data_IF_601851968834
#
_entry.id   IF_601851968834
#
_cell.length_a   1.000
_cell.length_b   1.000
_cell.length_c   1.000
_cell.angle_alpha   90.00
_cell.angle_beta   90.00
_cell.angle_gamma   90.00
#
_symmetry.space_group_name_H-M   'P 1'
#
loop_
_entity.id
_entity.type
_entity.pdbx_description
1 polymer ?
#
# COMPACT_ATOMS: atom_id res chain seq x y z
N UNK A 1 -35.65 32.62 62.96
CA UNK A 1 -35.46 31.00 62.48
C UNK A 1 -36.21 31.46 60.49
N UNK A 2 -36.99 32.21 60.08
CA UNK A 2 -37.36 32.54 58.94
C UNK A 2 -35.97 33.79 57.83
N UNK A 3 -35.13 34.06 58.31
CA UNK A 3 -34.04 34.39 57.66
C UNK A 3 -32.47 33.59 57.86
N UNK A 4 -32.47 32.28 58.64
CA UNK A 4 -31.43 31.63 58.71
C UNK A 4 -32.05 30.81 57.02
N UNK A 5 -33.56 30.00 56.86
CA UNK A 5 -33.50 29.41 56.01
C UNK A 5 -33.46 30.41 54.33
N UNK A 6 -33.43 30.90 54.23
CA UNK A 6 -33.46 31.97 52.71
C UNK A 6 -31.81 31.89 52.64
N UNK A 7 -31.00 32.03 53.52
CA UNK A 7 -29.74 31.59 53.71
C UNK A 7 -28.97 30.17 53.40
N UNK A 8 -29.95 29.69 53.59
CA UNK A 8 -29.26 28.08 53.40
C UNK A 8 -30.12 27.39 52.18
N UNK A 9 -31.50 28.52 51.79
CA UNK A 9 -31.33 27.78 50.52
C UNK A 9 -30.65 28.50 49.23
N UNK A 10 -30.34 29.55 49.21
CA UNK A 10 -29.18 30.30 48.87
C UNK A 10 -27.80 30.01 48.52
N UNK A 11 -27.47 29.11 49.79
CA UNK A 11 -26.55 28.21 49.83
C UNK A 11 -26.40 27.16 48.91
N UNK A 12 -27.31 26.67 49.37
CA UNK A 12 -27.70 25.17 48.40
C UNK A 12 -28.33 25.60 46.50
N UNK A 13 -28.69 26.46 46.27
CA UNK A 13 -29.19 26.57 44.95
C UNK A 13 -27.78 27.30 44.44
N UNK A 14 -27.07 27.85 44.81
CA UNK A 14 -25.83 28.68 44.19
C UNK A 14 -24.62 27.11 44.03
N UNK A 15 -24.73 26.25 45.20
CA UNK A 15 -23.84 24.93 44.92
C UNK A 15 -24.61 24.39 43.83
N UNK A 16 -25.81 24.16 43.57
CA UNK A 16 -26.34 23.13 42.34
C UNK A 16 -25.78 23.86 41.28
N UNK A 17 -25.91 25.03 41.13
CA UNK A 17 -25.80 26.04 39.65
C UNK A 17 -24.31 25.46 39.79
N UNK A 18 -23.06 25.89 41.21
CA UNK A 18 -21.80 25.42 40.34
C UNK A 18 -21.55 24.28 39.94
N UNK A 19 -22.40 22.99 40.85
CA UNK A 19 -22.62 21.13 39.97
C UNK A 19 -22.97 21.54 38.45
N UNK A 20 -23.97 22.30 38.68
CA UNK A 20 -24.88 22.31 37.12
C UNK A 20 -23.56 22.55 35.90
N UNK A 21 -23.21 24.00 36.44
CA UNK A 21 -21.85 24.55 35.72
C UNK A 21 -20.92 23.77 35.40
N UNK A 22 -20.56 22.97 36.55
CA UNK A 22 -19.15 22.20 36.33
C UNK A 22 -19.50 20.84 35.36
N UNK A 23 -20.88 20.23 35.76
CA UNK A 23 -21.59 19.23 34.48
C UNK A 23 -21.83 19.52 33.53
N UNK A 24 -21.82 20.39 32.87
CA UNK A 24 -21.11 20.95 31.40
C UNK A 24 -20.96 19.35 31.05
N UNK A 25 -21.86 18.33 30.57
CA UNK A 25 -21.06 17.99 29.90
C UNK A 25 -20.47 17.76 28.75
N UNK A 26 -19.25 18.01 28.75
CA UNK A 26 -18.06 17.78 27.63
C UNK A 26 -18.35 17.25 26.78
N UNK A 27 -19.12 17.10 25.49
CA UNK A 27 -19.63 16.47 24.42
C UNK A 27 -18.82 15.95 24.15
N UNK A 28 -18.67 14.73 24.20
CA UNK A 28 -17.17 13.61 23.93
C UNK A 28 -17.39 13.40 22.22
N UNK A 29 -16.18 14.32 22.25
CA UNK A 29 -15.67 14.44 20.77
C UNK A 29 -15.44 12.95 20.10
N UNK A 30 -16.35 12.78 19.09
CA UNK A 30 -16.32 11.06 18.77
C UNK A 30 -15.75 11.15 17.40
N UNK A 31 -15.00 12.26 16.91
CA UNK A 31 -15.02 12.51 14.97
C UNK A 31 -13.94 13.08 15.21
N UNK A 32 -12.78 12.52 14.55
CA UNK A 32 -11.43 13.06 14.85
C UNK A 32 -11.51 14.45 13.65
N UNK A 33 -12.25 14.80 12.93
CA UNK A 33 -12.94 15.96 12.09
C UNK A 33 -12.97 17.14 13.29
N UNK A 34 -14.37 17.14 13.87
CA UNK A 34 -14.61 18.12 14.92
C UNK A 34 -13.52 18.43 15.99
N UNK A 35 -12.44 17.48 16.25
CA UNK A 35 -11.92 17.80 16.81
C UNK A 35 -10.50 18.56 16.58
N UNK A 36 -10.00 18.57 15.37
CA UNK A 36 -9.34 18.94 14.46
C UNK A 36 -9.78 20.28 13.94
N UNK A 37 -11.16 20.69 13.95
CA UNK A 37 -11.55 22.15 13.72
C UNK A 37 -12.01 22.87 15.02
N UNK A 38 -12.12 22.27 16.15
CA UNK A 38 -11.93 22.76 17.19
C UNK A 38 -10.40 23.29 17.93
N UNK A 39 -9.62 22.68 17.65
CA UNK A 39 -8.13 22.59 17.84
C UNK A 39 -7.35 23.98 16.89
N UNK A 40 -8.09 23.40 15.29
CA UNK A 40 -7.38 23.72 14.26
C UNK A 40 -7.99 24.29 13.73
N UNK A 41 -8.73 25.17 13.53
CA UNK A 41 -9.86 26.09 13.06
C UNK A 41 -9.56 26.66 11.39
N UNK A 42 -9.99 25.54 10.65
CA UNK A 42 -9.87 25.50 9.05
C UNK A 42 -8.28 25.27 8.54
N UNK A 43 -7.92 24.40 8.98
CA UNK A 43 -6.49 24.27 8.82
C UNK A 43 -6.32 22.75 7.84
N UNK A 44 -7.33 22.08 8.50
CA UNK A 44 -6.49 20.62 8.01
C UNK A 44 -8.67 20.00 7.45
N UNK A 45 -7.67 19.08 6.44
CA UNK A 45 -8.89 18.20 5.73
C UNK A 45 -8.72 16.72 6.30
N UNK A 46 -9.68 16.02 6.49
CA UNK A 46 -9.32 14.17 6.71
C UNK A 46 -9.81 13.70 5.85
N UNK A 47 -8.95 13.09 5.40
CA UNK A 47 -9.24 12.44 3.58
C UNK A 47 -9.09 11.16 4.00
N UNK A 48 -8.89 10.12 4.61
CA UNK A 48 -9.53 9.17 5.28
C UNK A 48 -9.18 8.40 6.54
N UNK A 49 -10.28 7.50 6.89
CA UNK A 49 -9.86 7.13 8.18
C UNK A 49 -9.81 5.46 7.82
N UNK A 50 -8.91 4.93 8.53
CA UNK A 50 -8.79 3.26 8.19
C UNK A 50 -8.32 2.80 9.78
N UNK A 51 -8.77 1.21 10.24
CA UNK A 51 -8.63 0.35 11.19
C UNK A 51 -7.30 -0.30 10.88
N UNK A 52 -6.45 -0.47 11.73
CA UNK A 52 -5.60 -1.33 12.09
C UNK A 52 -4.91 -2.33 12.77
N UNK A 53 -5.12 -3.58 12.95
CA UNK A 53 -5.03 -4.78 13.68
C UNK A 53 -3.39 -4.45 13.60
N UNK A 54 -3.23 -4.36 15.48
CA UNK A 54 -1.47 -4.43 15.79
C UNK A 54 -1.33 -6.00 15.59
N UNK A 55 -2.00 -7.07 16.30
CA UNK A 55 -1.94 -8.07 16.25
C UNK A 55 -2.90 -9.26 16.01
N UNK A 56 -2.42 -10.04 14.68
CA UNK A 56 -3.87 -10.79 14.32
C UNK A 56 -4.82 -11.82 15.26
N UNK A 57 -4.21 -11.92 16.44
CA UNK A 57 -5.17 -12.99 17.44
C UNK A 57 -5.54 -12.33 18.56
N UNK A 58 -5.58 -10.12 18.92
CA UNK A 58 -5.87 -9.69 19.91
C UNK A 58 -6.54 -8.63 19.63
N UNK A 59 -7.43 -8.87 20.29
CA UNK A 59 -8.75 -7.59 19.84
C UNK A 59 -7.85 -6.12 20.03
N UNK A 60 -6.80 -5.81 19.73
CA UNK A 60 -6.39 -4.57 19.73
C UNK A 60 -6.03 -4.19 18.49
N UNK A 61 -7.41 -2.91 17.88
CA UNK A 61 -7.51 -2.37 16.86
C UNK A 61 -7.05 -0.75 17.05
N UNK A 62 -6.28 0.10 16.45
CA UNK A 62 -5.82 1.51 16.38
C UNK A 62 -6.24 1.95 15.02
N UNK A 63 -7.26 3.10 15.61
CA UNK A 63 -7.90 3.55 14.56
C UNK A 63 -6.90 4.83 14.59
N UNK A 64 -6.90 4.94 12.61
CA UNK A 64 -5.97 6.36 11.78
C UNK A 64 -6.54 7.15 10.97
N UNK A 65 -6.10 8.55 11.13
CA UNK A 65 -6.53 8.89 10.33
C UNK A 65 -5.36 9.65 9.18
N UNK A 66 -5.11 9.57 7.38
CA UNK A 66 -4.64 10.77 7.15
C UNK A 66 -5.37 11.91 6.95
N UNK A 67 -4.27 13.05 7.41
CA UNK A 67 -5.17 14.46 7.28
C UNK A 67 -4.22 14.97 6.65
N UNK A 68 -4.58 15.92 5.82
CA UNK A 68 -3.90 16.80 5.08
C UNK A 68 -3.94 18.39 5.43
N UNK A 69 -3.06 19.50 4.72
CA UNK A 69 -3.17 20.78 5.18
C UNK A 69 -4.18 21.20 4.08
N UNK A 70 -5.03 21.88 4.29
CA UNK A 70 -5.68 23.12 3.25
C UNK A 70 -4.68 23.48 2.54
N UNK A 71 -3.63 24.15 3.07
CA UNK A 71 -2.73 25.06 2.28
C UNK A 71 -1.92 24.40 1.14
N UNK A 72 -1.63 23.45 1.67
CA UNK A 72 -0.87 22.19 0.83
C UNK A 72 -0.80 20.58 0.70
N UNK A 73 -2.04 19.83 0.03
CA UNK A 73 -2.64 18.74 -0.03
C UNK A 73 -1.56 17.64 0.15
N UNK A 74 -0.47 18.18 -0.47
CA UNK A 74 0.42 16.97 -0.13
C UNK A 74 1.00 16.76 0.79
N UNK A 75 0.73 17.54 1.92
CA UNK A 75 1.70 17.59 3.24
C UNK A 75 0.61 16.96 3.59
N UNK A 76 0.62 15.48 4.22
CA UNK A 76 -0.06 14.83 4.91
C UNK A 76 0.77 13.62 6.39
N UNK A 77 -0.18 13.92 7.63
CA UNK A 77 -0.18 12.69 8.53
C UNK A 77 -1.21 11.87 8.18
N UNK A 78 -0.28 10.51 9.11
CA UNK A 78 -1.10 9.86 9.74
C UNK A 78 -0.85 10.29 11.45
N UNK A 79 -2.31 10.36 11.55
CA UNK A 79 -2.61 10.52 12.96
C UNK A 79 -3.72 9.19 13.49
N UNK A 80 -2.73 8.98 14.52
CA UNK A 80 -3.68 7.47 15.14
C UNK A 80 -4.13 8.63 16.24
N UNK A 81 -5.60 7.57 16.91
CA UNK A 81 -6.23 7.78 17.34
C UNK A 81 -7.72 6.96 18.15
N UNK A 82 -7.60 7.01 19.33
CA UNK A 82 -9.03 5.60 19.57
C UNK A 82 -10.25 6.14 19.55
N UNK A 83 -11.08 5.23 19.24
CA UNK A 83 -12.68 5.33 18.85
C UNK A 83 -13.36 6.03 20.61
N UNK A 84 -13.06 5.47 21.41
CA UNK A 84 -13.12 5.47 22.99
C UNK A 84 -13.33 6.50 23.15
N UNK A 85 -12.23 7.74 23.25
CA UNK A 85 -11.23 8.92 23.58
C UNK A 85 -10.37 9.53 22.78
N UNK A 86 -11.04 10.34 21.73
CA UNK A 86 -10.31 11.03 21.04
C UNK A 86 -9.71 11.80 21.53
N UNK A 87 -9.51 12.37 22.70
CA UNK A 87 -9.04 13.38 23.80
C UNK A 87 -7.87 13.19 24.44
N UNK A 88 -7.84 11.19 24.32
CA UNK A 88 -6.68 10.78 25.17
C UNK A 88 -5.50 10.32 24.08
N UNK A 89 -5.74 9.60 22.76
CA UNK A 89 -5.00 9.61 21.91
C UNK A 89 -4.47 10.65 21.45
N UNK A 90 -5.20 11.49 20.85
CA UNK A 90 -4.84 12.89 20.46
C UNK A 90 -3.94 14.40 21.27
N UNK A 91 -3.34 14.51 20.70
CA UNK A 91 -2.65 15.86 21.73
C UNK A 91 -2.31 16.92 20.60
N UNK A 92 -2.51 18.61 20.84
CA UNK A 92 -1.82 19.40 20.29
C UNK A 92 -0.21 18.85 19.58
N UNK A 93 0.47 18.88 20.59
CA UNK A 93 2.32 18.37 20.56
C UNK A 93 2.06 16.96 19.43
N UNK A 94 1.21 16.21 19.67
CA UNK A 94 0.84 14.85 18.81
C UNK A 94 0.88 15.96 16.98
N UNK A 95 -0.35 16.26 17.37
CA UNK A 95 -0.33 16.73 15.88
C UNK A 95 0.46 17.89 15.01
N UNK A 96 1.38 18.50 15.60
CA UNK A 96 2.05 19.44 15.38
C UNK A 96 3.59 19.13 15.29
N UNK A 97 4.33 17.51 16.05
CA UNK A 97 5.14 17.07 15.49
C UNK A 97 5.02 16.01 14.29
N UNK A 98 3.52 15.68 14.47
CA UNK A 98 3.30 14.85 13.09
C UNK A 98 3.25 15.49 11.84
N UNK A 99 2.79 17.32 12.00
CA UNK A 99 2.78 17.83 10.53
C UNK A 99 4.23 18.18 10.65
N UNK A 100 4.91 18.65 11.21
CA UNK A 100 6.59 19.02 11.40
C UNK A 100 7.23 17.83 10.61
N UNK A 101 6.60 16.79 10.94
CA UNK A 101 7.80 15.73 10.04
C UNK A 101 6.91 15.78 8.78
N UNK A 102 5.91 15.75 8.84
CA UNK A 102 5.32 15.69 7.30
C UNK A 102 5.68 17.15 6.35
N UNK A 103 6.14 17.90 6.24
CA UNK A 103 6.37 19.21 5.98
C UNK A 103 8.30 18.92 5.98
N UNK A 104 8.70 17.92 6.72
CA UNK A 104 10.17 17.53 6.55
C UNK A 104 10.21 16.67 5.13
N UNK A 105 8.94 15.73 5.34
CA UNK A 105 9.46 14.50 4.37
C UNK A 105 8.89 15.38 3.27
N UNK A 106 7.89 15.97 2.87
CA UNK A 106 7.88 16.87 1.85
C UNK A 106 8.98 17.58 0.93
N UNK A 107 9.39 18.13 1.94
CA UNK A 107 10.89 19.25 1.37
C UNK A 107 11.72 17.96 0.76
N UNK A 108 11.56 16.90 1.67
CA UNK A 108 12.92 15.94 1.35
C UNK A 108 12.81 15.23 0.03
N UNK A 109 11.03 14.67 0.11
CA UNK A 109 10.85 14.67 -1.66
C UNK A 109 10.99 15.79 -2.82
N UNK A 110 10.69 16.28 -2.43
CA UNK A 110 11.01 17.36 -3.58
C UNK A 110 12.54 17.90 -3.79
N UNK A 111 13.22 17.85 -2.62
CA UNK A 111 14.94 17.69 -3.06
C UNK A 111 15.17 16.55 -3.84
N UNK A 112 14.74 15.50 -3.44
CA UNK A 112 15.26 14.35 -4.11
C UNK A 112 14.53 14.08 -5.28
N UNK A 113 13.14 14.49 -5.64
CA UNK A 113 12.61 14.70 -7.19
C UNK A 113 13.61 15.31 -7.85
N UNK A 114 14.01 17.16 -7.41
CA UNK A 114 14.78 17.85 -8.03
C UNK A 114 16.40 16.79 -8.85
N UNK A 115 16.94 16.15 -7.68
CA UNK A 115 18.00 15.23 -8.17
C UNK A 115 18.21 14.95 -9.06
N UNK A 116 16.94 13.74 -9.39
CA UNK A 116 16.64 13.09 -9.87
C UNK A 116 16.09 13.53 -11.25
N UNK A 117 15.59 14.17 -11.41
CA UNK A 117 15.32 14.99 -12.75
C UNK A 117 16.72 15.44 -13.44
N UNK A 118 17.28 16.39 -12.50
CA UNK A 118 18.74 16.42 -12.87
C UNK A 118 19.73 15.69 -13.55
N UNK A 119 19.95 14.60 -12.83
CA UNK A 119 20.71 13.08 -12.96
C UNK A 119 19.91 12.05 -14.54
N UNK A 120 18.92 12.64 -15.19
CA UNK A 120 18.35 12.35 -16.11
C UNK A 120 17.02 11.28 -16.07
N UNK A 121 16.53 11.40 -15.04
CA UNK A 121 15.16 10.18 -14.51
C UNK A 121 13.91 11.19 -14.83
N UNK A 122 13.55 11.36 -16.05
CA UNK A 122 11.99 12.32 -16.08
C UNK A 122 10.70 12.20 -16.14
N UNK A 123 10.61 11.00 -16.23
CA UNK A 123 8.66 10.00 -16.05
C UNK A 123 9.02 9.69 -14.68
N UNK A 124 9.05 9.88 -13.61
CA UNK A 124 8.85 9.70 -11.96
C UNK A 124 7.91 10.44 -11.24
N UNK A 125 7.65 10.10 -9.92
CA UNK A 125 7.39 10.31 -8.56
C UNK A 125 8.08 10.08 -7.69
N UNK A 126 8.21 11.08 -6.62
CA UNK A 126 8.69 10.63 -5.45
C UNK A 126 8.15 10.48 -3.99
N UNK A 127 8.04 9.62 -3.48
CA UNK A 127 7.15 10.00 -1.84
C UNK A 127 8.31 9.46 -0.61
N UNK A 128 8.34 10.14 0.02
CA UNK A 128 8.81 10.36 1.49
C UNK A 128 8.26 10.37 2.91
N UNK A 129 8.51 8.93 3.43
CA UNK A 129 8.39 9.33 5.00
C UNK A 129 9.37 9.15 6.02
N UNK A 130 9.22 9.15 7.38
CA UNK A 130 9.72 8.63 8.43
C UNK A 130 10.67 7.12 8.16
N UNK A 131 10.11 6.19 7.02
CA UNK A 131 10.52 4.91 7.13
C UNK A 131 11.65 4.86 6.00
N UNK A 132 10.75 5.00 4.67
CA UNK A 132 10.99 4.72 3.49
C UNK A 132 11.00 6.21 2.20
N UNK A 133 11.89 5.89 1.38
CA UNK A 133 11.87 6.42 0.31
C UNK A 133 11.14 5.54 -0.47
N UNK A 134 10.26 6.38 -1.73
CA UNK A 134 9.77 5.32 -2.97
C UNK A 134 9.68 6.16 -3.64
N UNK A 135 10.46 5.28 -5.03
CA UNK A 135 10.51 6.67 -6.42
C UNK A 135 9.65 5.20 -7.21
N UNK A 136 8.75 6.27 -7.80
CA UNK A 136 7.72 5.83 -8.96
C UNK A 136 8.32 5.74 -10.60
N UNK A 137 8.54 5.20 -11.46
CA UNK A 137 9.11 5.36 -12.70
C UNK A 137 8.22 4.95 -13.62
N UNK A 138 7.25 5.89 -14.30
CA UNK A 138 6.44 5.53 -15.21
C UNK A 138 6.82 5.19 -16.36
N UNK A 139 7.23 4.04 -16.56
CA UNK A 139 7.97 3.50 -17.74
C UNK A 139 8.02 1.85 -17.96
N UNK A 140 7.80 1.19 -19.15
CA UNK A 140 7.55 -0.25 -19.17
C UNK A 140 9.45 -0.12 -19.65
N UNK A 141 10.52 -0.67 -18.86
CA UNK A 141 11.56 -0.81 -18.67
C UNK A 141 12.34 -2.05 -19.63
N UNK A 142 13.41 -1.98 -20.71
CA UNK A 142 14.01 -3.48 -21.06
C UNK A 142 15.10 -3.44 -19.40
N UNK A 143 15.99 -4.48 -19.26
CA UNK A 143 16.75 -5.41 -18.45
C UNK A 143 17.91 -3.96 -18.34
N UNK A 144 18.32 -3.22 -19.50
CA UNK A 144 19.30 -2.41 -19.59
C UNK A 144 18.77 -1.10 -19.20
N UNK A 145 17.50 -0.55 -19.26
CA UNK A 145 16.89 0.68 -18.86
C UNK A 145 16.81 0.61 -17.12
N UNK A 146 16.41 -0.68 -16.57
CA UNK A 146 16.74 -1.07 -14.97
C UNK A 146 17.77 -0.56 -14.36
N UNK A 147 18.94 -1.49 -15.08
CA UNK A 147 20.21 -1.15 -14.48
C UNK A 147 20.99 0.34 -14.68
N UNK A 148 20.59 1.02 -15.84
CA UNK A 148 20.38 2.17 -15.96
C UNK A 148 19.98 3.10 -15.12
N UNK A 149 18.62 2.52 -14.58
CA UNK A 149 18.11 3.76 -13.42
C UNK A 149 18.66 3.12 -12.09
N UNK A 150 19.03 2.18 -11.86
CA UNK A 150 19.47 1.78 -10.68
C UNK A 150 20.58 3.06 -10.60
N UNK A 151 21.47 3.20 -11.48
CA UNK A 151 22.91 3.76 -11.72
C UNK A 151 22.43 5.37 -11.23
N UNK A 152 21.56 5.80 -11.15
CA UNK A 152 21.06 7.20 -11.93
C UNK A 152 20.50 7.61 -10.32
N UNK A 153 20.42 6.70 -9.48
CA UNK A 153 19.19 6.67 -8.60
C UNK A 153 20.38 6.37 -7.42
N UNK A 154 21.36 5.47 -7.89
CA UNK A 154 22.94 5.90 -6.53
C UNK A 154 23.70 7.05 -6.59
N UNK A 155 23.29 7.65 -7.58
CA UNK A 155 24.05 8.85 -7.84
C UNK A 155 23.28 10.21 -7.24
N UNK A 156 22.09 9.93 -7.80
CA UNK A 156 21.15 10.71 -6.69
C UNK A 156 20.90 10.74 -5.06
N UNK A 157 21.29 9.40 -4.47
CA UNK A 157 21.00 9.14 -3.60
C UNK A 157 22.40 9.44 -2.85
N UNK A 158 23.49 9.73 -3.04
CA UNK A 158 24.22 9.93 -2.77
C UNK A 158 24.74 11.84 -2.70
N UNK A 159 24.04 12.29 -4.07
CA UNK A 159 23.72 13.56 -3.69
C UNK A 159 23.12 14.04 -2.25
N UNK A 160 22.13 13.48 -2.26
CA UNK A 160 20.88 13.76 -0.95
C UNK A 160 21.52 13.92 0.44
N UNK A 161 22.04 12.65 0.27
CA UNK A 161 23.12 12.91 1.58
C UNK A 161 22.05 13.11 3.05
N UNK A 162 21.23 12.31 3.28
CA UNK A 162 20.29 12.12 4.17
C UNK A 162 20.47 11.28 5.23
N UNK A 163 21.25 11.74 6.25
CA UNK A 163 21.89 11.17 7.68
C UNK A 163 21.02 9.87 7.96
N UNK A 164 19.83 9.96 7.95
CA UNK A 164 18.87 8.41 8.34
C UNK A 164 18.78 7.56 7.40
N UNK A 165 18.79 6.62 8.03
CA UNK A 165 18.84 4.99 7.41
C UNK A 165 17.38 4.95 7.05
N UNK A 166 17.13 4.97 6.05
CA UNK A 166 15.45 4.95 5.59
C UNK A 166 15.64 3.61 4.48
N UNK A 167 14.33 2.81 4.24
CA UNK A 167 14.03 1.55 3.00
C UNK A 167 13.84 2.88 1.88
N UNK A 168 14.35 2.23 0.64
CA UNK A 168 14.35 2.66 -0.76
C UNK A 168 13.61 1.65 -1.00
N UNK A 169 12.59 1.60 -2.36
CA UNK A 169 11.91 1.17 -2.95
C UNK A 169 11.43 2.05 -4.17
N UNK A 170 12.09 0.76 -5.21
CA UNK A 170 11.92 1.57 -6.71
C UNK A 170 10.82 0.53 -7.16
N UNK A 171 9.73 1.16 -7.85
CA UNK A 171 8.68 0.62 -9.05
C UNK A 171 8.78 0.85 -9.97
N UNK A 172 8.47 0.55 -11.14
CA UNK A 172 8.10 0.50 -12.46
C UNK A 172 6.63 0.08 -12.49
N UNK A 173 6.15 1.81 -13.11
CA UNK A 173 4.72 1.83 -13.24
C UNK A 173 4.15 1.58 -15.14
N UNK A 174 3.31 1.04 -15.54
CA UNK A 174 2.42 0.91 -16.63
C UNK A 174 2.57 3.31 -17.37
N UNK A 175 2.95 3.26 -17.96
CA UNK A 175 3.26 4.83 -18.39
C UNK A 175 1.89 4.78 -18.54
N UNK A 176 0.76 4.27 -19.20
CA UNK A 176 -0.70 4.68 -19.07
C UNK A 176 -1.26 4.47 -17.53
N UNK A 177 -0.46 3.97 -16.76
CA UNK A 177 -0.97 3.92 -15.34
C UNK A 177 -0.76 5.41 -14.13
N UNK A 178 -0.28 6.20 -15.00
CA UNK A 178 -0.04 7.54 -14.58
C UNK A 178 -1.37 7.95 -13.92
N UNK A 179 -2.13 7.95 -12.85
CA UNK A 179 -3.07 8.97 -12.33
C UNK A 179 -2.63 10.07 -12.38
N UNK A 180 -3.82 11.01 -13.03
CA UNK A 180 -3.79 12.08 -13.33
C UNK A 180 -3.24 13.30 -12.46
N UNK A 181 -3.88 12.56 -10.92
CA UNK A 181 -3.66 13.18 -9.91
C UNK A 181 -2.53 12.88 -9.26
N UNK A 182 -1.73 11.95 -9.32
CA UNK A 182 -0.21 12.07 -8.94
C UNK A 182 0.19 12.85 -9.62
N UNK A 183 0.94 14.24 -8.89
CA UNK A 183 1.84 15.15 -8.51
C UNK A 183 3.21 14.07 -8.85
N UNK A 184 4.07 15.24 -8.99
CA UNK A 184 5.79 14.83 -8.80
C UNK A 184 5.96 14.23 -7.48
N UNK A 185 5.01 14.87 -6.56
CA UNK A 185 5.51 14.29 -5.03
C UNK A 185 3.67 13.23 -4.77
N UNK A 186 4.33 12.20 -4.18
CA UNK A 186 3.54 10.79 -3.75
C UNK A 186 2.93 11.42 -2.63
N UNK A 187 1.82 11.72 -1.87
CA UNK A 187 1.04 11.62 -0.79
C UNK A 187 1.18 10.61 -0.10
N UNK A 188 1.39 10.38 1.00
CA UNK A 188 1.01 9.57 1.76
C UNK A 188 -0.37 8.64 1.57
N UNK A 189 -1.45 9.13 1.49
CA UNK A 189 -2.49 8.68 1.47
C UNK A 189 -2.66 7.57 0.10
N UNK A 190 -1.26 7.83 -1.07
CA UNK A 190 -2.03 6.96 -1.76
C UNK A 190 -1.04 6.00 -1.85
N UNK A 191 -0.36 5.79 -0.66
CA UNK A 191 0.37 4.89 -0.21
C UNK A 191 -0.72 3.58 0.37
N UNK A 192 -1.45 4.49 1.48
CA UNK A 192 -2.50 3.92 2.49
C UNK A 192 -3.99 3.17 1.58
N UNK A 193 -4.47 3.89 0.76
CA UNK A 193 -5.64 3.54 0.14
C UNK A 193 -5.41 3.48 -1.80
N UNK A 194 -4.60 3.75 -2.08
CA UNK A 194 -4.43 3.84 -3.62
C UNK A 194 -3.37 2.64 -3.78
N UNK A 195 -3.01 1.68 -2.79
CA UNK A 195 -2.39 0.21 -3.21
C UNK A 195 -2.75 -0.88 -3.88
N UNK A 196 -4.00 -0.89 -3.81
CA UNK A 196 -4.53 -1.78 -4.76
C UNK A 196 -4.66 -1.92 -6.27
N UNK A 197 -4.85 -0.16 -6.78
CA UNK A 197 -4.62 0.43 -8.01
C UNK A 197 -3.06 0.06 -7.98
N UNK A 198 -2.33 0.81 -7.61
CA UNK A 198 -1.18 0.89 -7.45
C UNK A 198 -0.59 -0.49 -7.83
N UNK A 199 -1.07 -1.78 -7.25
CA UNK A 199 -0.36 -2.93 -7.42
C UNK A 199 -0.51 -3.53 -8.93
N UNK A 200 -1.78 -3.09 -9.43
CA UNK A 200 -2.46 -3.06 -10.77
C UNK A 200 -1.41 -2.67 -11.72
N UNK A 201 -1.10 -1.52 -11.48
CA UNK A 201 -0.33 -1.05 -12.50
C UNK A 201 1.56 -1.41 -12.42
N UNK A 202 1.80 -1.68 -11.25
CA UNK A 202 3.20 -2.03 -10.92
C UNK A 202 3.60 -2.78 -11.78
N UNK A 203 4.56 -2.81 -12.71
CA UNK A 203 5.34 -3.92 -12.98
C UNK A 203 6.85 -4.58 -12.75
N UNK A 204 7.35 -3.79 -12.31
CA UNK A 204 8.68 -4.74 -11.17
C UNK A 204 8.64 -3.33 -10.33
N UNK A 205 9.35 -3.97 -8.91
CA UNK A 205 9.83 -4.02 -8.20
C UNK A 205 11.36 -4.05 -7.14
N UNK A 206 12.00 -3.26 -6.80
CA UNK A 206 12.98 -3.93 -5.64
C UNK A 206 13.10 -3.03 -4.82
N UNK A 207 13.56 -3.53 -3.82
CA UNK A 207 13.98 -2.19 -2.34
C UNK A 207 15.34 -2.68 -2.05
N UNK A 208 15.74 -1.34 -1.44
CA UNK A 208 16.94 -1.65 -0.49
C UNK A 208 16.87 -1.41 1.23
N UNK A 209 17.10 -2.41 2.28
CA UNK A 209 16.77 -2.04 3.56
C UNK A 209 17.83 -0.85 4.13
N UNK A 210 17.07 -0.14 5.28
CA UNK A 210 17.48 0.84 5.84
C UNK A 210 19.40 0.66 6.14
N UNK A 211 19.52 -1.05 6.91
CA UNK A 211 20.93 -1.53 7.11
C UNK A 211 21.92 -1.76 6.23
N UNK A 212 21.13 -1.53 4.64
CA UNK A 212 22.00 -1.72 3.51
C UNK A 212 22.61 -0.21 3.10
N UNK A 213 23.43 -0.48 2.35
CA UNK A 213 23.92 0.80 1.40
C UNK A 213 23.60 0.31 0.12
N UNK A 214 22.69 1.42 -0.40
CA UNK A 214 22.29 1.51 -2.08
C UNK A 214 23.40 1.23 -2.93
N UNK A 215 22.95 0.11 -3.37
CA UNK A 215 23.99 -0.45 -4.84
C UNK A 215 23.46 -0.50 -5.44
N UNK A 216 23.69 0.56 -7.08
CA UNK A 216 23.45 -0.07 -8.29
C UNK A 216 23.61 -1.95 -8.39
N UNK A 217 24.60 -1.96 -8.20
CA UNK A 217 25.38 -3.11 -8.86
C UNK A 217 24.40 -4.46 -8.13
N UNK A 218 24.39 -4.05 -6.99
CA UNK A 218 23.88 -5.21 -5.64
C UNK A 218 22.26 -5.35 -6.29
N UNK A 219 21.79 -4.25 -6.50
CA UNK A 219 19.90 -4.13 -6.55
C UNK A 219 19.60 -4.79 -8.26
N UNK A 220 20.71 -4.80 -9.50
CA UNK A 220 20.77 -4.97 -10.59
C UNK A 220 19.98 -6.33 -11.21
N UNK A 221 20.35 -7.48 -9.79
CA UNK A 221 19.23 -9.17 -9.94
C UNK A 221 18.36 -9.16 -8.64
N UNK A 222 17.92 -8.14 -8.07
CA UNK A 222 16.35 -8.21 -6.81
C UNK A 222 15.59 -7.93 -7.93
N UNK A 223 15.61 -7.17 -8.77
CA UNK A 223 13.91 -7.01 -9.71
C UNK A 223 12.71 -7.97 -9.32
N UNK A 224 12.10 -7.71 -8.81
CA UNK A 224 10.64 -8.66 -9.04
C UNK A 224 9.92 -8.19 -10.24
N UNK A 225 9.01 -9.18 -10.34
CA UNK A 225 8.03 -9.34 -11.43
C UNK A 225 6.77 -8.80 -10.49
N UNK A 226 5.76 -8.16 -11.20
CA UNK A 226 4.15 -8.15 -10.25
C UNK A 226 3.84 -9.06 -10.46
N UNK A 227 2.68 -10.02 -9.89
CA UNK A 227 2.35 -11.06 -10.91
C UNK A 227 0.83 -11.01 -10.64
N UNK A 228 0.43 -9.76 -9.57
CA UNK A 228 -0.84 -9.12 -9.47
C UNK A 228 -1.39 -8.09 -10.71
N UNK A 229 -0.12 -7.65 -11.41
CA UNK A 229 -0.22 -6.30 -12.25
C UNK A 229 -1.61 -6.75 -13.35
N UNK A 230 -2.41 -5.83 -13.94
CA UNK A 230 -3.37 -6.24 -14.89
C UNK A 230 -2.83 -6.78 -16.22
N UNK A 231 -1.56 -6.30 -16.59
CA UNK A 231 -0.68 -6.98 -17.58
C UNK A 231 -0.45 -8.42 -17.56
N UNK A 232 -0.16 -8.72 -16.26
CA UNK A 232 -0.36 -10.16 -16.07
C UNK A 232 -1.08 -10.77 -16.11
N UNK A 233 -1.67 -10.07 -15.48
CA UNK A 233 -3.46 -10.68 -15.56
C UNK A 233 -4.20 -11.14 -16.86
N UNK A 234 -3.76 -10.59 -17.34
CA UNK A 234 -4.41 -10.04 -19.34
C UNK A 234 -3.37 -11.76 -19.75
N UNK A 235 -2.33 -11.05 -19.32
CA UNK A 235 -1.53 -12.48 -19.78
C UNK A 235 -1.93 -13.51 -20.02
N UNK A 236 -2.15 -14.42 -18.49
CA UNK A 236 -3.22 -15.14 -17.73
C UNK A 236 -4.50 -15.67 -18.36
N UNK A 237 -5.13 -15.10 -18.62
CA UNK A 237 -5.91 -15.55 -19.30
C UNK A 237 -5.76 -16.27 -21.13
N UNK A 238 -4.84 -15.52 -21.13
CA UNK A 238 -4.68 -15.86 -22.20
C UNK A 238 -3.52 -17.40 -22.42
N UNK A 239 -3.27 -17.30 -21.09
CA UNK A 239 -2.12 -18.62 -20.82
C UNK A 239 -3.36 -19.86 -20.82
N UNK A 240 -4.76 -19.46 -20.00
CA UNK A 240 -6.12 -20.50 -19.42
C UNK A 240 -6.11 -20.85 -21.35
N UNK A 241 -6.50 -19.96 -21.89
CA UNK A 241 -7.15 -20.73 -23.35
C UNK A 241 -5.43 -21.62 -24.37
N UNK A 242 -4.80 -21.70 -24.15
CA UNK A 242 -3.45 -22.01 -24.67
C UNK A 242 -3.41 -23.23 -23.62
N UNK A 243 -3.49 -23.27 -22.28
CA UNK A 243 -3.28 -24.33 -21.60
C UNK A 243 -4.88 -25.76 -22.28
N UNK A 244 -6.07 -25.05 -21.77
CA UNK A 244 -6.89 -25.32 -22.29
C UNK A 244 -6.91 -26.36 -23.62
N UNK A 245 -6.53 -25.53 -24.99
CA UNK A 245 -6.23 -26.26 -26.10
C UNK A 245 -5.45 -27.61 -26.05
N UNK A 246 -3.83 -26.73 -25.65
CA UNK A 246 -2.78 -28.20 -25.23
C UNK A 246 -3.72 -29.31 -24.41
N UNK A 247 -4.19 -29.08 -23.19
CA UNK A 247 -4.77 -30.39 -22.21
C UNK A 247 -5.76 -31.07 -23.02
N UNK A 248 -6.60 -30.36 -23.96
CA UNK A 248 -7.23 -30.96 -24.74
C UNK A 248 -7.13 -31.76 -25.94
N UNK A 249 -5.73 -32.00 -26.43
CA UNK A 249 -5.00 -32.56 -27.37
C UNK A 249 -4.36 -33.82 -26.48
N UNK A 250 -3.54 -33.75 -25.27
CA UNK A 250 -2.75 -34.72 -24.49
C UNK A 250 -3.78 -35.22 -23.57
N UNK A 251 -4.68 -34.45 -23.25
CA UNK A 251 -5.57 -35.56 -21.84
C UNK A 251 -6.65 -36.44 -22.57
N UNK A 252 -6.77 -37.26 -22.86
CA UNK A 252 -7.48 -38.20 -23.26
C UNK A 252 -8.73 -38.62 -22.55
N UNK A 253 -8.81 -38.80 -21.25
CA UNK A 253 -9.59 -38.61 -20.24
C UNK A 253 -10.55 -36.77 -20.20
N UNK A 254 -12.34 -37.33 -20.06
CA UNK A 254 -12.79 -35.67 -20.27
C UNK A 254 -12.17 -35.05 -18.74
N UNK A 255 -11.79 -33.38 -18.78
CA UNK A 255 -11.39 -33.12 -17.74
C UNK A 255 -12.24 -31.66 -17.96
N UNK A 256 -12.14 -30.59 -16.60
CA UNK A 256 -12.41 -29.35 -16.61
C UNK A 256 -11.21 -28.76 -15.82
N UNK A 257 -10.57 -27.49 -16.38
CA UNK A 257 -9.67 -26.70 -15.62
C UNK A 257 -10.34 -25.80 -14.77
N UNK A 258 -9.88 -25.52 -13.30
CA UNK A 258 -11.03 -24.71 -12.07
C UNK A 258 -10.56 -23.69 -12.70
N UNK A 259 -11.29 -22.61 -12.19
CA UNK A 259 -11.07 -21.20 -12.50
C UNK A 259 -9.72 -20.51 -11.30
N UNK A 260 -9.66 -21.23 -10.85
CA UNK A 260 -8.08 -21.19 -9.77
C UNK A 260 -7.28 -21.25 -10.66
N UNK A 261 -6.28 -20.08 -10.23
CA UNK A 261 -4.63 -20.28 -10.70
C UNK A 261 -4.41 -20.14 -9.92
N UNK A 262 -2.64 -20.59 -9.88
CA UNK A 262 -1.69 -20.70 -8.79
C UNK A 262 -0.44 -20.21 -9.97
N UNK A 263 0.82 -19.61 -9.00
CA UNK A 263 1.54 -18.70 -9.51
C UNK A 263 2.96 -19.16 -8.31
N UNK A 264 4.22 -19.34 -9.03
CA UNK A 264 5.38 -19.29 -8.70
C UNK A 264 6.08 -19.03 -8.97
N UNK A 265 7.28 -18.05 -8.77
CA UNK A 265 8.10 -17.10 -8.87
C UNK A 265 9.50 -17.92 -8.56
N UNK A 266 9.98 -18.79 -9.18
CA UNK A 266 11.33 -19.24 -8.48
C UNK A 266 12.57 -18.38 -7.69
N UNK A 267 13.33 -18.18 -6.85
CA UNK A 267 13.90 -17.34 -6.13
C UNK A 267 15.23 -17.54 -7.15
N UNK A 268 15.89 -18.53 -8.09
CA UNK A 268 16.38 -18.37 -8.87
C UNK A 268 16.49 -17.51 -9.86
N UNK A 269 14.96 -17.80 -10.47
CA UNK A 269 14.77 -17.21 -11.97
C UNK A 269 13.64 -15.86 -11.64
N UNK A 270 14.28 -15.32 -11.11
CA UNK A 270 13.05 -14.01 -11.31
C UNK A 270 12.23 -13.45 -12.60
N UNK A 271 12.94 -13.64 -13.33
CA UNK A 271 12.53 -13.76 -15.09
C UNK A 271 11.27 -14.86 -15.72
N UNK A 272 11.51 -15.67 -14.43
CA UNK A 272 10.28 -16.74 -15.18
C UNK A 272 9.01 -17.01 -14.02
N UNK A 273 8.05 -17.05 -14.87
CA UNK A 273 6.93 -17.23 -13.43
C UNK A 273 6.02 -18.42 -13.67
N UNK A 274 6.09 -19.12 -12.73
CA UNK A 274 5.41 -20.78 -13.43
C UNK A 274 4.21 -20.68 -13.02
N UNK A 275 3.24 -20.48 -13.84
CA UNK A 275 1.51 -20.62 -13.88
C UNK A 275 0.75 -21.94 -13.85
N UNK A 276 0.28 -22.46 -12.83
CA UNK A 276 -0.34 -23.79 -12.76
C UNK A 276 -1.91 -23.76 -12.76
N UNK A 277 -2.32 -24.35 -13.88
CA UNK A 277 -3.99 -24.74 -14.28
C UNK A 277 -4.35 -25.57 -13.32
N UNK A 278 -5.10 -25.84 -12.20
CA UNK A 278 -5.47 -27.15 -11.80
C UNK A 278 -6.94 -27.28 -12.25
N UNK A 279 -7.12 -29.01 -12.79
CA UNK A 279 -7.80 -29.38 -13.60
C UNK A 279 -8.78 -30.76 -12.65
N UNK A 280 -9.48 -31.41 -12.89
CA UNK A 280 -10.27 -31.93 -12.58
C UNK A 280 -11.02 -32.83 -13.39
N UNK A 281 -10.33 -34.51 -13.36
CA UNK A 281 -11.41 -35.14 -14.64
C UNK A 281 -13.14 -35.01 -14.13
N UNK A 282 -13.68 -34.89 -15.22
CA UNK A 282 -15.18 -35.19 -15.20
C UNK A 282 -15.13 -36.58 -14.48
N UNK A 283 -15.96 -36.57 -13.47
CA UNK A 283 -16.51 -38.02 -12.97
C UNK A 283 -17.80 -38.42 -14.02
N UNK A 284 -17.67 -39.80 -13.79
CA UNK A 284 -19.11 -40.34 -14.72
C UNK A 284 -19.83 -40.09 -13.53
N UNK A 285 -21.13 -40.06 -14.25
CA UNK A 285 -22.62 -40.05 -13.22
C UNK A 285 -22.76 -40.35 -12.17
N UNK A 286 -21.84 -41.13 -11.40
CA UNK A 286 -22.12 -42.04 -10.20
C UNK A 286 -20.84 -41.44 -9.02
N UNK A 287 -20.22 -40.23 -9.54
CA UNK A 287 -19.53 -40.53 -8.21
C UNK A 287 -19.66 -39.11 -7.55
N UNK A 288 -19.69 -39.02 -5.73
CA UNK A 288 -20.19 -38.13 -5.12
C UNK A 288 -19.90 -37.04 -5.56
N UNK A 289 -20.28 -36.21 -4.90
CA UNK A 289 -20.61 -34.22 -5.06
C UNK A 289 -19.31 -34.05 -4.01
N UNK A 290 -19.05 -34.66 -3.62
CA UNK A 290 -17.72 -34.28 -2.14
C UNK A 290 -16.21 -34.57 -2.49
N UNK A 291 -16.43 -34.89 -4.01
CA UNK A 291 -15.06 -35.04 -4.76
C UNK A 291 -14.22 -33.59 -4.96
N UNK A 292 -14.93 -32.91 -5.11
CA UNK A 292 -14.53 -31.14 -5.29
C UNK A 292 -13.06 -30.82 -4.42
N UNK A 293 -12.71 -31.34 -3.60
CA UNK A 293 -11.48 -31.15 -2.54
C UNK A 293 -10.14 -31.27 -3.41
N UNK A 294 -10.63 -32.70 -4.08
CA UNK A 294 -8.84 -32.94 -4.73
C UNK A 294 -9.01 -32.19 -6.69
N UNK A 295 -7.35 -31.56 -6.50
CA UNK A 295 -7.28 -31.56 -8.13
C UNK A 295 -6.84 -32.97 -8.26
N UNK A 296 -6.80 -33.45 -9.71
CA UNK A 296 -6.66 -34.37 -10.43
C UNK A 296 -5.22 -34.31 -10.79
N UNK A 297 -4.62 -32.52 -10.90
CA UNK A 297 -3.46 -32.13 -11.53
C UNK A 297 -3.36 -31.24 -12.34
N UNK A 298 -2.39 -30.66 -12.62
CA UNK A 298 -2.04 -29.45 -13.28
C UNK A 298 -1.76 -29.11 -14.67
N UNK A 299 -1.96 -28.25 -15.67
CA UNK A 299 -1.42 -27.75 -16.62
C UNK A 299 -0.55 -26.62 -16.23
N UNK A 300 1.00 -26.90 -16.08
CA UNK A 300 1.96 -25.90 -15.77
C UNK A 300 2.71 -25.40 -17.08
N UNK A 301 2.61 -24.35 -17.12
CA UNK A 301 3.77 -23.46 -18.21
C UNK A 301 4.33 -22.47 -17.83
N UNK A 302 5.51 -21.89 -17.97
CA UNK A 302 6.59 -20.87 -17.66
C UNK A 302 6.07 -19.45 -18.29
N UNK A 303 5.83 -18.79 -17.78
CA UNK A 303 5.82 -17.09 -18.55
C UNK A 303 7.18 -16.60 -18.31
N UNK A 304 7.96 -16.31 -19.33
CA UNK A 304 8.86 -15.90 -19.81
C UNK A 304 8.83 -14.11 -19.30
N UNK A 305 9.01 -13.21 -18.93
CA UNK A 305 8.29 -12.10 -18.27
C UNK A 305 9.10 -10.94 -19.59
N UNK A 306 10.17 -11.38 -19.78
CA UNK A 306 11.30 -10.01 -20.47
C UNK A 306 10.93 -10.45 -21.92
N UNK A 307 10.70 -11.54 -22.64
CA UNK A 307 10.04 -12.28 -23.68
C UNK A 307 8.51 -12.40 -23.95
N UNK A 308 7.79 -12.17 -22.77
CA UNK A 308 6.30 -11.97 -22.54
C UNK A 308 5.77 -12.95 -24.04
N UNK A 309 6.72 -14.09 -23.47
CA UNK A 309 5.85 -15.63 -24.14
C UNK A 309 5.55 -16.67 -22.81
N UNK A 310 4.67 -17.72 -23.19
CA UNK A 310 4.58 -18.93 -22.40
C UNK A 310 5.44 -20.35 -23.33
N UNK A 311 6.47 -20.79 -22.41
CA UNK A 311 7.12 -21.78 -22.89
C UNK A 311 6.72 -23.14 -21.93
N UNK A 312 7.53 -24.24 -22.26
CA UNK A 312 7.62 -25.51 -21.76
C UNK A 312 6.04 -25.97 -20.88
N UNK A 313 5.02 -25.82 -22.06
CA UNK A 313 3.41 -26.92 -21.57
C UNK A 313 3.93 -28.32 -21.03
N UNK A 314 3.63 -28.26 -19.69
CA UNK A 314 3.39 -29.57 -19.39
C UNK A 314 2.57 -29.68 -18.26
N UNK A 315 1.83 -31.25 -18.44
CA UNK A 315 0.95 -31.81 -17.44
C UNK A 315 2.15 -32.41 -15.97
N UNK A 316 1.40 -31.78 -15.26
CA UNK A 316 2.04 -32.22 -13.74
C UNK A 316 1.13 -32.97 -12.98
N UNK A 317 1.42 -34.34 -12.31
CA UNK A 317 -0.07 -35.12 -12.20
C UNK A 317 0.36 -34.71 -10.55
N UNK A 318 -0.29 -34.85 -9.57
CA UNK A 318 -0.21 -34.51 -8.16
C UNK A 318 -0.09 -36.48 -7.53
#
# INVERSE_FOLDING_TARGET
MKMFFKIIIGIIGGLILLITMQCRKKTKITHIKDWLEKEYPNRFDVLDNYTKDIVRNLSFSVKGSIVAEKSNPLIQADLPWDKRQIEIGLSKTLVDDAFANAHQAYKDALLLYKLLKENGLTEIAVGVDKRAVKVLIFAEPTPKQRQNSLVLLEKSFSEWQKEEARNIEIYYLEPNGKDTSLNEIVPLIYWTNGYVEFQKNMLYWVACYATDTFSAKKLAHDWNYNTESRRFMSSVEKAREEAQKWASEHIKRPFTLLNSTEFDQPYSDRHVVNIRFPFVYQLLKEENKDSMKYVDGYISMDYHVEEKVFKQIKLVKE
#
